data_IF_017044995971
#
_entry.id   IF_017044995971
#
_cell.length_a   1.000
_cell.length_b   1.000
_cell.length_c   1.000
_cell.angle_alpha   90.00
_cell.angle_beta   90.00
_cell.angle_gamma   90.00
#
_symmetry.space_group_name_H-M   'P 1'
#
loop_
_entity.id
_entity.type
_entity.pdbx_description
1 polymer ?
#
# COMPACT_ATOMS: atom_id res chain seq x y z
N UNK A 1 -32.55 1.18 -7.91
CA UNK A 1 -32.24 0.58 -6.56
C UNK A 1 -32.07 -0.20 -6.58
N UNK A 2 -33.48 -1.53 -6.71
CA UNK A 2 -33.62 -3.04 -6.68
C UNK A 2 -32.31 -3.62 -7.93
N UNK A 3 -32.04 -3.30 -8.84
CA UNK A 3 -31.13 -4.13 -9.64
C UNK A 3 -29.89 -3.76 -8.97
N UNK A 4 -29.36 -2.64 -8.27
CA UNK A 4 -27.99 -2.91 -7.49
C UNK A 4 -27.66 -3.52 -6.19
N UNK A 5 -28.97 -4.13 -6.25
CA UNK A 5 -28.96 -5.24 -4.69
C UNK A 5 -29.04 -6.89 -5.35
N UNK A 6 -29.51 -7.24 -6.36
CA UNK A 6 -28.86 -8.04 -6.79
C UNK A 6 -27.37 -8.66 -7.25
N UNK A 7 -27.06 -10.09 -6.25
CA UNK A 7 -25.76 -10.21 -6.98
C UNK A 7 -25.97 -10.75 -8.31
N UNK A 8 -25.02 -10.39 -8.82
CA UNK A 8 -25.04 -11.35 -10.55
C UNK A 8 -24.26 -12.46 -10.66
N UNK A 9 -24.38 -12.82 -9.05
CA UNK A 9 -23.44 -14.70 -9.62
C UNK A 9 -22.05 -14.37 -9.61
N UNK A 10 -21.43 -13.41 -9.80
CA UNK A 10 -20.04 -13.18 -10.71
C UNK A 10 -19.40 -12.38 -9.20
N UNK A 11 -17.84 -12.75 -9.94
CA UNK A 11 -16.85 -12.40 -9.17
C UNK A 11 -16.25 -11.14 -9.59
N UNK A 12 -16.12 -9.94 -8.91
CA UNK A 12 -15.37 -9.20 -9.50
C UNK A 12 -14.06 -8.78 -9.47
N UNK A 13 -13.50 -8.00 -10.25
CA UNK A 13 -12.27 -8.16 -10.14
C UNK A 13 -11.31 -8.20 -9.75
N UNK A 14 -11.74 -7.43 -8.14
CA UNK A 14 -11.36 -7.07 -7.05
C UNK A 14 -11.43 -8.89 -6.24
N UNK A 15 -12.30 -9.20 -6.47
CA UNK A 15 -12.63 -10.84 -5.95
C UNK A 15 -10.95 -11.71 -6.41
N UNK A 16 -11.14 -11.33 -7.76
CA UNK A 16 -10.46 -12.85 -8.60
C UNK A 16 -8.84 -12.19 -8.12
N UNK A 17 -8.71 -11.18 -7.99
CA UNK A 17 -7.15 -10.29 -7.86
C UNK A 17 -6.70 -11.12 -6.11
N UNK A 18 -7.76 -11.05 -5.34
CA UNK A 18 -7.33 -11.33 -3.79
C UNK A 18 -7.43 -12.65 -3.78
N UNK A 19 -8.40 -13.55 -4.30
CA UNK A 19 -8.55 -14.83 -4.38
C UNK A 19 -6.66 -15.86 -4.68
N UNK A 20 -6.47 -15.15 -5.72
CA UNK A 20 -5.10 -14.94 -6.73
C UNK A 20 -3.89 -14.77 -5.71
N UNK A 21 -3.84 -14.08 -5.27
CA UNK A 21 -2.95 -13.14 -3.99
C UNK A 21 -3.32 -14.16 -2.68
N UNK A 22 -4.41 -14.19 -2.17
CA UNK A 22 -4.20 -15.46 -1.30
C UNK A 22 -3.95 -16.94 -1.20
N UNK A 23 -4.46 -17.07 -2.52
CA UNK A 23 -3.56 -18.61 -3.34
C UNK A 23 -2.15 -18.31 -3.47
N UNK A 24 -1.81 -17.42 -3.64
CA UNK A 24 0.09 -17.32 -3.86
C UNK A 24 0.78 -17.19 -2.54
N UNK A 25 0.17 -16.38 -1.51
CA UNK A 25 0.79 -16.24 -0.24
C UNK A 25 0.20 -17.47 0.70
N UNK A 26 -0.92 -18.11 0.85
CA UNK A 26 -1.50 -19.79 1.05
C UNK A 26 -0.20 -20.84 0.98
N UNK A 27 -0.17 -20.70 -0.26
CA UNK A 27 1.44 -21.46 -1.03
C UNK A 27 2.60 -21.53 -0.16
N UNK A 28 3.07 -20.01 -0.26
CA UNK A 28 4.19 -19.93 0.49
C UNK A 28 4.05 -20.06 2.00
N UNK A 29 2.87 -20.19 2.99
CA UNK A 29 2.81 -20.23 3.77
C UNK A 29 3.00 -21.63 4.30
N UNK A 30 2.47 -22.62 3.28
CA UNK A 30 2.33 -24.23 3.09
C UNK A 30 3.73 -24.55 2.53
N UNK A 31 4.19 -24.18 1.95
CA UNK A 31 5.92 -24.10 1.66
C UNK A 31 7.25 -24.09 2.94
N UNK A 32 6.76 -22.94 3.28
CA UNK A 32 7.51 -22.49 4.81
C UNK A 32 7.05 -22.58 6.01
N UNK A 33 6.24 -23.64 5.88
CA UNK A 33 5.21 -24.09 7.26
C UNK A 33 6.41 -24.53 8.35
N UNK A 34 7.31 -25.15 8.49
CA UNK A 34 7.91 -25.82 9.40
C UNK A 34 8.89 -24.05 9.82
N UNK A 35 8.54 -22.96 9.58
CA UNK A 35 9.66 -21.49 9.92
C UNK A 35 7.91 -20.75 10.48
N UNK A 36 7.08 -20.89 9.98
CA UNK A 36 6.22 -20.58 10.51
C UNK A 36 5.06 -21.33 11.84
N UNK A 37 5.43 -20.74 12.95
CA UNK A 37 4.50 -20.84 13.74
C UNK A 37 2.98 -20.80 13.82
N UNK A 38 3.03 -19.38 13.26
CA UNK A 38 1.42 -18.85 12.68
C UNK A 38 0.72 -19.12 11.67
N UNK A 39 1.10 -20.58 11.18
CA UNK A 39 1.08 -21.35 9.55
C UNK A 39 -0.36 -21.67 9.68
N UNK A 40 -0.97 -22.28 10.67
CA UNK A 40 -2.55 -23.00 10.82
C UNK A 40 -3.23 -21.99 10.62
N UNK A 41 -2.57 -20.82 11.50
CA UNK A 41 -3.58 -19.50 11.66
C UNK A 41 -3.79 -18.22 10.25
N UNK A 42 -2.74 -18.46 10.26
CA UNK A 42 -2.82 -17.47 9.04
C UNK A 42 -3.48 -18.60 7.74
N UNK A 43 -3.41 -19.34 7.60
CA UNK A 43 -4.23 -20.64 6.67
C UNK A 43 -5.48 -20.18 6.83
N UNK A 44 -5.76 -20.55 8.08
CA UNK A 44 -7.42 -20.27 8.38
C UNK A 44 -7.70 -19.31 7.81
N UNK A 45 -7.01 -18.12 8.56
CA UNK A 45 -7.44 -16.99 8.11
C UNK A 45 -7.87 -16.67 6.26
N UNK A 46 -6.69 -17.29 5.26
CA UNK A 46 -7.22 -17.31 4.08
C UNK A 46 -8.32 -17.94 3.50
N UNK A 47 -8.32 -19.27 4.26
CA UNK A 47 -9.20 -19.93 3.95
C UNK A 47 -10.51 -19.52 4.23
N UNK A 48 -10.49 -18.82 5.26
CA UNK A 48 -12.09 -18.17 5.93
C UNK A 48 -11.94 -16.58 4.95
N UNK A 49 -11.03 -15.80 4.87
CA UNK A 49 -11.40 -15.08 3.84
C UNK A 49 -12.04 -15.13 2.51
N UNK A 50 -11.33 -16.64 1.82
CA UNK A 50 -11.91 -16.86 0.41
C UNK A 50 -13.48 -17.29 0.35
N UNK A 51 -13.39 -18.00 1.05
CA UNK A 51 -14.92 -18.93 1.66
C UNK A 51 -15.83 -17.39 1.80
N UNK A 52 -15.56 -16.21 2.45
CA UNK A 52 -16.30 -14.87 2.76
C UNK A 52 -16.52 -14.14 1.49
N UNK A 53 -15.72 -14.10 0.39
CA UNK A 53 -15.98 -13.55 -0.81
C UNK A 53 -16.62 -14.59 -1.93
N UNK A 54 -16.21 -15.80 -1.82
CA UNK A 54 -17.36 -16.88 -2.86
C UNK A 54 -18.91 -16.65 -2.16
N UNK A 55 -19.22 -16.77 -0.93
CA UNK A 55 -20.16 -16.72 -0.16
C UNK A 55 -21.13 -15.36 -0.44
N UNK A 56 -20.31 -13.88 -0.41
CA UNK A 56 -20.64 -13.12 -1.31
C UNK A 56 -20.98 -12.44 -2.71
N UNK A 57 -20.10 -13.26 -3.39
CA UNK A 57 -19.96 -13.39 -4.79
C UNK A 57 -21.31 -13.68 -5.41
N UNK A 58 -21.70 -15.01 -4.57
CA UNK A 58 -23.61 -15.74 -4.64
C UNK A 58 -24.39 -15.37 -4.50
N UNK A 59 -24.46 -14.71 -3.27
CA UNK A 59 -25.50 -13.59 -2.57
C UNK A 59 -26.31 -12.19 -2.70
N UNK A 60 -26.87 -12.26 -2.78
CA UNK A 60 -27.70 -10.53 -3.00
C UNK A 60 -27.95 -9.94 -1.42
N UNK A 61 -28.39 -8.68 -1.33
CA UNK A 61 -28.55 -8.44 0.13
C UNK A 61 -28.00 -6.39 -0.26
N UNK A 62 -28.28 -5.61 0.56
CA UNK A 62 -27.82 -4.99 0.93
C UNK A 62 -26.46 -4.71 1.73
N UNK A 63 -25.98 -5.74 2.99
CA UNK A 63 -25.21 -5.89 3.77
C UNK A 63 -24.00 -6.54 2.59
N UNK A 64 -24.22 -7.65 1.63
CA UNK A 64 -23.42 -7.74 0.74
C UNK A 64 -23.24 -7.27 0.20
N UNK A 65 -23.78 -6.19 -0.48
CA UNK A 65 -23.57 -4.86 -1.49
C UNK A 65 -22.31 -4.25 -0.67
N UNK A 66 -22.83 -3.74 0.49
CA UNK A 66 -21.72 -2.61 1.08
C UNK A 66 -20.31 -3.61 1.49
N UNK A 67 -20.51 -4.86 1.23
CA UNK A 67 -19.22 -5.89 2.15
C UNK A 67 -18.07 -5.52 0.49
N UNK A 68 -18.75 -5.86 -0.22
CA UNK A 68 -18.47 -6.17 -1.61
C UNK A 68 -17.38 -5.17 -2.37
N UNK A 69 -17.89 -3.97 -1.85
CA UNK A 69 -17.27 -2.74 -2.46
C UNK A 69 -16.10 -2.46 -1.51
N UNK A 70 -16.45 -2.37 0.03
CA UNK A 70 -15.74 -2.11 1.13
C UNK A 70 -14.09 -3.30 1.29
N UNK A 71 -14.65 -4.49 1.61
CA UNK A 71 -13.82 -5.60 1.77
C UNK A 71 -12.41 -5.57 1.26
N UNK A 72 -12.22 -4.98 -0.32
CA UNK A 72 -10.85 -5.29 -0.84
C UNK A 72 -10.00 -4.54 0.11
N UNK A 73 -10.24 -2.91 0.31
CA UNK A 73 -9.48 -2.09 0.70
C UNK A 73 -9.21 -2.58 1.86
N UNK A 74 -10.02 -2.95 2.63
CA UNK A 74 -10.01 -3.66 4.47
C UNK A 74 -9.15 -4.75 4.41
N UNK A 75 -9.11 -5.53 3.81
CA UNK A 75 -8.56 -6.82 3.72
C UNK A 75 -6.97 -6.45 2.53
N UNK A 76 -7.00 -6.20 2.08
CA UNK A 76 -5.40 -5.59 1.47
C UNK A 76 -4.68 -4.94 2.84
N UNK A 77 -5.27 -3.69 3.54
CA UNK A 77 -4.24 -3.13 4.36
C UNK A 77 -4.80 -4.42 6.34
N UNK A 78 -4.98 -5.23 5.89
CA UNK A 78 -4.89 -6.54 7.01
C UNK A 78 -3.46 -7.69 6.11
N UNK A 79 -3.37 -7.49 4.94
CA UNK A 79 -2.43 -8.47 4.60
C UNK A 79 -0.93 -7.93 4.87
N UNK A 80 -1.18 -6.61 5.08
CA UNK A 80 0.10 -5.94 5.63
C UNK A 80 0.69 -6.51 6.76
N UNK A 81 0.03 -6.66 7.78
CA UNK A 81 0.42 -7.92 9.10
C UNK A 81 1.26 -8.78 8.82
N UNK A 82 0.89 -9.70 7.65
CA UNK A 82 1.17 -11.08 7.05
C UNK A 82 2.09 -10.84 6.87
N UNK A 83 2.68 -9.73 6.45
CA UNK A 83 4.42 -9.77 5.69
C UNK A 83 5.42 -9.53 6.90
N UNK A 84 5.00 -9.44 7.90
CA UNK A 84 6.02 -9.25 9.54
C UNK A 84 6.38 -10.43 9.60
N UNK A 85 5.35 -11.62 9.34
CA UNK A 85 5.44 -12.74 9.48
C UNK A 85 6.38 -13.42 8.64
N UNK A 86 5.82 -13.77 7.11
CA UNK A 86 5.93 -14.12 6.03
C UNK A 86 7.34 -13.75 5.53
N UNK A 87 8.10 -12.31 6.09
CA UNK A 87 9.31 -12.38 4.79
C UNK A 87 10.37 -12.81 5.80
N UNK A 88 10.26 -12.59 7.04
CA UNK A 88 11.41 -13.22 7.83
C UNK A 88 11.54 -14.81 7.70
N UNK A 89 10.80 -15.63 7.19
CA UNK A 89 10.64 -16.80 6.76
C UNK A 89 10.66 -16.82 5.42
N UNK A 90 10.60 -16.66 4.98
CA UNK A 90 10.71 -16.64 3.28
C UNK A 90 12.29 -16.19 2.98
N UNK A 91 12.66 -15.25 3.48
CA UNK A 91 14.03 -14.60 3.00
C UNK A 91 14.33 -14.20 4.27
N UNK A 92 16.11 -14.48 4.63
CA UNK A 92 16.69 -14.80 5.92
C UNK A 92 17.25 -13.47 5.96
N UNK A 93 17.67 -12.18 5.19
CA UNK A 93 18.38 -11.34 5.68
C UNK A 93 17.79 -9.75 4.55
N UNK A 94 18.46 -8.71 5.29
CA UNK A 94 17.73 -7.47 4.71
C UNK A 94 18.86 -7.42 3.53
N UNK A 95 18.09 -6.48 2.51
CA UNK A 95 19.45 -5.70 1.02
C UNK A 95 19.42 -4.72 1.50
N UNK A 96 19.10 -4.12 2.48
CA UNK A 96 19.68 -2.62 2.74
C UNK A 96 20.62 -1.79 2.48
N UNK A 97 21.87 -2.89 2.56
CA UNK A 97 23.18 -2.68 2.27
C UNK A 97 23.30 -1.63 0.74
N UNK A 98 22.69 -2.65 -0.13
CA UNK A 98 22.72 -2.58 -1.54
C UNK A 98 21.75 -1.29 -2.26
N UNK A 99 20.90 -1.08 -1.57
CA UNK A 99 19.55 -0.15 -1.71
C UNK A 99 20.57 1.50 -1.28
N UNK A 100 21.16 1.28 -0.17
CA UNK A 100 22.26 2.25 0.11
C UNK A 100 23.36 2.43 -0.93
N UNK A 101 24.09 1.10 -1.42
CA UNK A 101 24.81 1.62 -1.93
C UNK A 101 24.16 2.19 -3.37
N UNK A 102 23.14 2.22 -4.04
CA UNK A 102 22.64 2.78 -4.99
C UNK A 102 22.16 3.94 -5.08
N UNK A 103 21.60 4.19 -3.71
CA UNK A 103 21.58 5.48 -3.60
C UNK A 103 22.91 6.22 -3.53
N UNK A 104 23.93 6.09 -2.63
CA UNK A 104 25.23 6.66 -2.73
C UNK A 104 25.86 6.74 -4.04
N UNK A 105 26.05 5.76 -5.06
CA UNK A 105 26.40 5.90 -6.73
C UNK A 105 25.65 7.32 -6.93
N UNK A 106 24.83 7.14 -6.88
CA UNK A 106 23.53 7.87 -7.34
C UNK A 106 23.69 9.48 -7.13
N UNK A 107 23.88 10.03 -5.76
CA UNK A 107 24.18 10.98 -5.14
C UNK A 107 25.49 11.50 -4.45
N UNK A 108 26.38 10.86 -4.54
CA UNK A 108 27.40 11.11 -3.50
C UNK A 108 27.37 11.41 -2.16
N UNK A 109 26.30 11.05 -2.07
CA UNK A 109 26.07 11.04 -0.55
C UNK A 109 25.32 10.16 0.21
N UNK A 110 24.84 9.79 1.52
CA UNK A 110 22.93 9.37 2.00
C UNK A 110 22.16 10.25 1.69
N UNK A 111 21.61 10.51 1.47
CA UNK A 111 20.14 11.48 1.25
C UNK A 111 19.51 11.80 2.46
N UNK A 112 19.56 10.97 3.18
CA UNK A 112 18.89 10.78 4.60
C UNK A 112 19.49 11.58 5.73
N UNK A 113 21.03 10.82 5.38
CA UNK A 113 21.54 11.90 6.39
C UNK A 113 22.46 13.25 5.88
N UNK A 114 22.18 13.95 4.71
CA UNK A 114 22.62 14.78 3.78
C UNK A 114 21.21 15.57 4.34
N UNK A 115 19.95 15.67 4.06
CA UNK A 115 18.41 15.91 4.90
C UNK A 115 19.04 16.63 6.50
N UNK A 116 19.82 16.18 7.25
CA UNK A 116 19.77 16.70 8.65
C UNK A 116 20.18 18.15 8.70
N UNK A 117 21.00 18.79 7.59
CA UNK A 117 21.12 20.17 7.03
C UNK A 117 20.02 21.21 7.84
N UNK A 118 18.71 20.93 6.93
CA UNK A 118 17.62 21.21 7.14
C UNK A 118 16.74 20.70 8.19
N UNK A 119 17.14 20.16 8.71
CA UNK A 119 15.86 19.70 9.95
C UNK A 119 15.70 20.73 10.75
N UNK A 120 14.78 20.87 11.50
CA UNK A 120 13.58 21.62 12.52
C UNK A 120 12.77 20.78 12.89
N UNK A 121 12.39 21.62 13.86
CA UNK A 121 11.00 20.83 14.88
C UNK A 121 9.66 20.73 14.09
N UNK A 122 9.84 21.82 13.63
CA UNK A 122 8.58 22.50 12.91
C UNK A 122 7.91 21.49 11.84
N UNK A 123 9.14 21.60 10.61
CA UNK A 123 9.36 20.85 9.55
C UNK A 123 9.01 19.09 9.88
N UNK A 124 9.72 18.61 11.01
CA UNK A 124 9.59 17.63 11.22
C UNK A 124 8.41 17.07 12.05
N UNK A 125 7.50 17.66 12.58
CA UNK A 125 6.53 17.49 13.24
C UNK A 125 4.99 18.07 11.85
N UNK A 126 5.16 18.28 10.58
CA UNK A 126 4.65 18.76 9.63
C UNK A 126 4.79 17.52 8.82
N UNK A 127 5.92 17.37 8.35
CA UNK A 127 6.36 16.08 7.40
C UNK A 127 5.77 14.95 7.97
N UNK A 128 5.69 14.26 9.58
CA UNK A 128 5.57 13.23 9.95
C UNK A 128 4.02 13.21 10.00
N UNK A 129 3.20 14.33 10.41
CA UNK A 129 1.91 14.47 9.87
C UNK A 129 0.73 14.08 8.27
N UNK A 130 1.83 14.62 7.74
CA UNK A 130 1.98 14.33 6.38
C UNK A 130 1.96 12.72 6.12
N UNK A 131 2.94 12.10 6.62
CA UNK A 131 3.48 10.77 6.72
C UNK A 131 2.71 9.88 7.53
N UNK A 132 1.65 10.31 8.27
CA UNK A 132 0.66 9.45 9.31
C UNK A 132 -0.73 9.47 8.68
N UNK A 133 -0.80 10.62 7.69
CA UNK A 133 -2.05 10.76 7.13
C UNK A 133 -1.97 9.98 5.85
N UNK A 134 -0.83 9.09 5.32
CA UNK A 134 -1.25 8.54 4.45
C UNK A 134 -2.30 7.03 4.01
N UNK A 135 -2.60 6.80 4.91
CA UNK A 135 -3.61 5.43 4.74
C UNK A 135 -5.12 6.67 4.47
N UNK A 136 -5.37 7.35 5.47
CA UNK A 136 -6.51 7.96 5.24
C UNK A 136 -6.41 8.89 3.84
N UNK A 137 -5.27 9.52 3.67
CA UNK A 137 -5.79 10.10 2.09
C UNK A 137 -5.73 9.33 1.01
N UNK A 138 -5.30 7.67 0.99
CA UNK A 138 -5.37 6.92 0.27
C UNK A 138 -6.44 6.40 -0.34
N UNK A 139 -7.48 6.17 0.95
CA UNK A 139 -8.91 5.77 1.36
C UNK A 139 -10.01 6.74 0.65
N UNK A 140 -9.10 8.63 0.89
CA UNK A 140 -10.27 9.33 0.58
C UNK A 140 -10.99 9.24 -0.95
N UNK A 141 -10.17 9.19 -1.62
CA UNK A 141 -10.81 8.78 -3.17
C UNK A 141 -11.91 8.17 -3.71
N UNK A 142 -11.39 6.53 -2.76
CA UNK A 142 -12.83 5.94 -3.43
C UNK A 142 -13.98 6.42 -2.73
N UNK A 143 -13.80 6.39 -1.05
CA UNK A 143 -14.61 7.45 -0.18
C UNK A 143 -15.59 8.84 -0.59
N UNK A 144 -14.52 9.41 -1.73
CA UNK A 144 -15.37 10.26 -2.42
C UNK A 144 -15.92 10.28 -3.79
N UNK A 145 -16.02 9.40 -4.51
CA UNK A 145 -16.86 8.19 -5.37
C UNK A 145 -17.67 7.45 -5.12
N UNK A 146 -17.61 7.05 -3.98
CA UNK A 146 -18.80 6.45 -3.29
C UNK A 146 -19.87 7.81 -2.61
N UNK A 147 -19.10 8.70 -2.03
CA UNK A 147 -20.19 9.58 -1.52
C UNK A 147 -21.20 10.80 -2.83
N UNK A 148 -20.05 10.64 -4.16
CA UNK A 148 -20.89 10.66 -5.33
C UNK A 148 -21.76 9.67 -6.15
N UNK A 149 -21.69 8.51 -5.40
CA UNK A 149 -22.49 7.56 -5.96
C UNK A 149 -22.26 7.32 -7.61
N UNK A 150 -20.34 7.04 -7.87
CA UNK A 150 -19.82 6.85 -8.74
C UNK A 150 -19.29 5.50 -8.40
N UNK A 151 -19.96 4.34 -8.41
CA UNK A 151 -20.32 2.61 -7.63
C UNK A 151 -19.16 2.51 -9.21
N UNK A 152 -18.71 2.32 -10.54
CA UNK A 152 -18.37 1.87 -11.27
C UNK A 152 -16.59 1.94 -11.00
N UNK A 153 -17.37 3.46 -10.78
CA UNK A 153 -15.08 4.31 -10.41
C UNK A 153 -14.71 4.21 -9.32
N UNK A 154 -15.54 3.45 -8.26
CA UNK A 154 -15.28 3.33 -7.06
C UNK A 154 -14.62 1.87 -7.46
N UNK A 155 -15.15 0.89 -7.63
CA UNK A 155 -14.63 -0.20 -8.15
C UNK A 155 -13.44 -0.50 -8.61
N UNK A 156 -13.58 0.24 -10.00
CA UNK A 156 -11.96 0.35 -10.18
C UNK A 156 -11.25 1.34 -9.80
N UNK A 157 -11.13 2.04 -8.94
CA UNK A 157 -10.34 2.68 -7.89
C UNK A 157 -10.12 2.13 -6.84
N UNK A 158 -10.92 1.08 -6.27
CA UNK A 158 -10.55 -0.15 -5.14
C UNK A 158 -9.84 -1.38 -5.75
N UNK A 159 -10.15 -1.32 -6.83
CA UNK A 159 -9.07 -2.36 -7.39
C UNK A 159 -7.99 -1.98 -7.86
N UNK A 160 -7.50 -0.90 -8.37
CA UNK A 160 -6.24 -0.09 -8.46
C UNK A 160 -5.68 0.08 -7.30
N UNK A 161 -6.09 0.41 -6.38
CA UNK A 161 -5.53 0.80 -5.06
C UNK A 161 -5.08 -0.73 -4.50
N UNK A 162 -6.05 -1.89 -4.51
CA UNK A 162 -6.03 -2.98 -4.43
C UNK A 162 -4.51 -3.94 -4.88
N UNK A 163 -4.46 -3.21 -6.32
CA UNK A 163 -3.60 -3.92 -6.97
C UNK A 163 -1.91 -3.65 -6.56
N UNK A 164 -1.85 -1.91 -6.10
CA UNK A 164 -1.21 -1.45 -5.61
C UNK A 164 -0.55 -2.50 -4.46
N UNK A 165 -1.38 -1.92 -3.57
CA UNK A 165 -0.62 -3.16 -2.33
C UNK A 165 -0.40 -4.23 -2.58
N UNK A 166 -0.93 -5.12 -3.48
CA UNK A 166 -0.75 -6.66 -3.16
C UNK A 166 0.35 -6.64 -3.70
N UNK A 167 0.82 -5.41 -5.13
CA UNK A 167 2.10 -5.63 -6.47
C UNK A 167 3.17 -5.46 -5.22
N UNK A 168 3.04 -4.08 -3.78
CA UNK A 168 4.17 -3.75 -2.92
C UNK A 168 4.41 -4.47 -1.95
N UNK A 169 3.47 -5.72 -1.52
CA UNK A 169 3.51 -6.46 -0.60
C UNK A 169 4.87 -8.03 -1.80
N UNK A 170 4.33 -8.01 -2.93
CA UNK A 170 5.02 -9.20 -3.66
C UNK A 170 6.61 -8.36 -3.48
N UNK A 171 6.81 -6.92 -3.72
CA UNK A 171 7.37 -6.63 -3.76
C UNK A 171 8.82 -6.45 -2.27
N UNK A 172 7.93 -6.55 -1.26
CA UNK A 172 8.87 -6.91 -0.16
C UNK A 172 9.27 -8.07 0.17
N UNK A 173 8.52 -9.00 -0.40
CA UNK A 173 9.29 -10.51 -0.05
C UNK A 173 10.29 -10.84 -1.24
N UNK A 174 10.38 -9.89 -2.24
CA UNK A 174 11.13 -10.18 -2.91
C UNK A 174 12.80 -9.54 -2.91
N UNK A 175 12.50 -8.27 -2.20
CA UNK A 175 13.52 -7.13 -1.55
C UNK A 175 12.85 -6.57 -0.36
N UNK A 176 13.48 -7.56 0.74
CA UNK A 176 13.32 -6.84 1.76
C UNK A 176 14.29 -6.04 2.38
N UNK A 177 13.90 -5.05 3.07
CA UNK A 177 14.64 -4.04 2.96
C UNK A 177 13.94 -3.10 4.46
N UNK A 178 14.59 -2.90 5.41
CA UNK A 178 14.27 -2.50 6.57
C UNK A 178 14.14 -0.67 6.74
N UNK A 179 14.76 -0.35 6.01
CA UNK A 179 15.12 1.11 5.60
C UNK A 179 16.14 2.12 6.06
N UNK A 180 16.24 3.07 5.86
CA UNK A 180 17.57 3.92 6.51
C UNK A 180 17.68 4.34 7.56
N UNK A 181 16.31 4.28 8.55
CA UNK A 181 16.67 4.48 9.67
C UNK A 181 17.44 3.35 10.42
N UNK A 182 16.97 1.70 10.21
CA UNK A 182 18.41 1.20 10.85
C UNK A 182 19.61 0.59 10.39
N UNK A 183 20.41 0.99 9.28
CA UNK A 183 21.25 0.56 8.45
C UNK A 183 22.33 1.91 8.44
N UNK A 184 21.42 3.14 8.80
CA UNK A 184 22.14 4.65 8.73
C UNK A 184 22.67 5.23 10.15
N UNK A 185 21.86 4.39 10.75
CA UNK A 185 21.56 5.62 12.23
C UNK A 185 22.89 5.59 12.62
N UNK A 186 24.24 4.62 12.73
CA UNK A 186 25.35 5.26 12.93
C UNK A 186 26.34 6.32 12.55
N UNK A 187 25.37 6.95 11.31
CA UNK A 187 26.08 7.82 10.30
C UNK A 187 25.15 9.66 10.44
N UNK A 188 24.12 9.43 11.74
CA UNK A 188 23.10 10.25 11.74
C UNK A 188 23.43 10.63 13.01
N UNK A 189 24.05 12.47 12.79
CA UNK A 189 24.80 13.24 13.73
C UNK A 189 23.29 13.67 14.99
N UNK A 190 22.31 13.29 14.76
CA UNK A 190 21.45 13.89 15.50
C UNK A 190 20.27 13.32 15.24
N UNK A 191 19.30 12.58 16.91
CA UNK A 191 18.10 12.59 16.10
C UNK A 191 17.03 13.00 15.89
N UNK A 192 15.65 12.63 15.05
CA UNK A 192 14.94 13.13 14.57
C UNK A 192 14.10 14.19 15.41
N UNK A 193 14.54 15.25 15.73
CA UNK A 193 13.77 16.45 16.85
C UNK A 193 13.03 17.31 16.07
N UNK A 194 11.52 16.58 16.90
CA UNK A 194 10.24 16.69 16.73
C UNK A 194 9.32 17.48 18.27
N UNK A 195 8.13 18.03 17.98
CA UNK A 195 7.39 18.08 19.30
C UNK A 195 6.65 17.17 19.66
N UNK A 196 5.33 17.51 19.95
CA UNK A 196 5.00 16.56 20.78
C UNK A 196 3.77 15.97 19.51
N UNK A 197 3.80 16.09 18.47
CA UNK A 197 3.28 15.43 17.09
C UNK A 197 4.01 14.20 16.84
N UNK A 198 5.70 14.66 16.52
CA UNK A 198 6.49 13.41 16.64
C UNK A 198 6.16 12.23 17.58
N UNK A 199 6.03 12.89 18.37
CA UNK A 199 6.63 11.60 19.91
C UNK A 199 5.30 10.57 19.79
N UNK A 200 3.68 11.54 19.85
CA UNK A 200 2.87 10.37 20.17
C UNK A 200 2.37 9.56 18.67
N UNK A 201 3.24 10.28 17.21
CA UNK A 201 2.52 9.53 16.28
C UNK A 201 4.13 8.55 16.27
N UNK A 202 5.18 8.73 16.19
CA UNK A 202 6.06 7.81 16.26
C UNK A 202 6.07 6.94 17.19
N UNK A 203 5.72 6.73 18.43
CA UNK A 203 4.90 5.93 19.20
C UNK A 203 4.14 4.90 18.74
N UNK A 204 3.23 5.87 18.45
CA UNK A 204 1.82 4.77 17.62
C UNK A 204 2.34 4.19 16.65
N UNK A 205 3.13 4.57 15.72
CA UNK A 205 3.22 3.71 14.34
C UNK A 205 4.51 2.54 14.77
N UNK A 206 5.48 3.60 15.18
CA UNK A 206 6.56 2.03 15.93
C UNK A 206 5.47 0.66 16.93
N UNK A 207 4.43 0.78 17.42
CA UNK A 207 3.27 -0.10 17.94
C UNK A 207 2.83 -0.52 16.92
N UNK A 208 2.10 0.21 15.35
CA UNK A 208 1.23 -0.57 14.63
C UNK A 208 2.33 -0.90 13.64
N UNK A 209 3.33 -0.47 13.33
CA UNK A 209 4.37 -1.03 12.25
C UNK A 209 4.36 -2.13 12.71
N UNK A 210 3.85 -3.47 12.42
CA UNK A 210 4.67 -4.53 12.52
C UNK A 210 5.63 -5.27 11.48
N UNK A 211 5.69 -4.77 10.24
CA UNK A 211 6.89 -5.28 8.87
C UNK A 211 7.70 -4.12 9.25
N UNK A 212 9.04 -5.07 9.15
CA UNK A 212 10.12 -4.23 9.33
C UNK A 212 10.96 -4.32 8.10
N UNK A 213 10.35 -4.69 7.22
CA UNK A 213 10.94 -5.35 6.22
C UNK A 213 9.71 -4.77 4.94
N UNK A 214 9.31 -3.40 4.73
CA UNK A 214 8.32 -2.89 3.72
C UNK A 214 9.26 -1.80 3.07
N UNK A 215 10.18 -1.39 2.78
CA UNK A 215 10.99 -0.42 2.93
C UNK A 215 10.69 -0.12 0.64
N UNK A 216 11.17 -1.62 -0.02
CA UNK A 216 11.33 -1.83 -0.89
C UNK A 216 10.15 -2.66 -1.80
N UNK A 217 9.72 -1.94 -2.77
CA UNK A 217 8.95 -0.64 -3.37
C UNK A 217 8.48 0.23 -2.15
N UNK A 218 9.15 1.58 -2.12
CA UNK A 218 8.11 2.72 -1.48
C UNK A 218 6.58 2.82 -2.11
N UNK A 219 5.90 1.67 -1.07
CA UNK A 219 4.39 1.76 -0.98
C UNK A 219 3.61 3.13 -0.85
N UNK A 220 4.39 4.15 0.07
CA UNK A 220 3.66 5.31 0.34
C UNK A 220 4.04 6.21 -1.26
N UNK A 221 5.13 5.99 -2.08
CA UNK A 221 5.18 6.61 -3.25
C UNK A 221 4.31 5.94 -3.99
N UNK A 222 3.89 4.79 -4.33
CA UNK A 222 3.49 4.07 -5.34
C UNK A 222 1.82 4.26 -5.13
N UNK A 223 1.11 4.00 -4.08
CA UNK A 223 0.08 4.31 -3.44
C UNK A 223 -0.64 5.97 -3.40
N UNK A 224 0.20 6.51 -3.01
CA UNK A 224 -0.27 8.65 -3.57
C UNK A 224 -0.32 8.81 -4.95
N UNK A 225 0.90 8.32 -5.47
CA UNK A 225 0.84 8.35 -7.64
C UNK A 225 -0.37 7.74 -7.86
N UNK A 226 -0.99 6.72 -7.32
CA UNK A 226 -1.93 5.96 -8.08
C UNK A 226 -3.40 6.67 -7.29
N UNK A 227 -3.28 7.21 -6.00
CA UNK A 227 -4.52 8.10 -5.24
C UNK A 227 -4.31 9.82 -5.68
N UNK A 228 -3.54 10.15 -6.67
CA UNK A 228 -3.25 11.26 -7.26
C UNK A 228 -4.16 10.96 -8.71
N UNK A 229 -3.60 9.96 -9.25
CA UNK A 229 -4.23 9.53 -10.72
C UNK A 229 -5.44 10.10 -10.73
N UNK A 230 -6.25 8.80 -9.67
CA UNK A 230 -7.51 8.58 -9.46
C UNK A 230 -8.23 9.51 -8.85
N UNK A 231 -7.73 10.57 -8.20
CA UNK A 231 -8.27 11.92 -7.81
C UNK A 231 -8.77 12.74 -9.26
N UNK A 232 -8.10 12.26 -9.93
CA UNK A 232 -8.71 13.69 -11.88
C UNK A 232 -9.28 13.04 -11.92
N UNK A 233 -10.39 12.28 -11.81
CA UNK A 233 -11.51 11.98 -12.07
C UNK A 233 -12.72 12.63 -11.29
N UNK A 234 -11.80 13.03 -10.78
CA UNK A 234 -13.10 13.92 -9.16
C UNK A 234 -13.10 15.15 -9.66
N UNK A 235 -11.92 16.14 -9.69
CA UNK A 235 -12.12 17.46 -10.14
C UNK A 235 -10.64 17.78 -10.28
N UNK A 236 -9.66 18.91 -11.30
CA UNK A 236 -8.66 19.23 -11.73
C UNK A 236 -8.38 20.00 -10.07
N UNK A 237 -9.49 20.20 -9.28
CA UNK A 237 -8.84 21.11 -8.17
C UNK A 237 -8.52 20.03 -7.64
N UNK A 238 -8.94 19.03 -7.01
CA UNK A 238 -8.89 17.68 -5.90
C UNK A 238 -7.25 17.10 -6.49
N UNK A 239 -7.32 17.10 -8.05
CA UNK A 239 -5.95 16.37 -8.33
C UNK A 239 -4.48 17.20 -8.38
N UNK A 240 -4.53 18.51 -8.23
CA UNK A 240 -3.67 19.32 -7.59
C UNK A 240 -3.64 19.32 -6.24
N UNK A 241 -3.96 19.01 -5.43
CA UNK A 241 -4.02 19.17 -4.30
C UNK A 241 -3.15 17.54 -3.76
N UNK A 242 -3.87 17.23 -4.84
CA UNK A 242 -3.09 15.22 -3.91
C UNK A 242 -1.73 15.42 -5.14
N UNK A 243 -1.42 15.74 -6.03
CA UNK A 243 0.10 16.18 -6.45
C UNK A 243 0.59 16.66 -5.15
N UNK A 244 0.40 18.12 -5.08
CA UNK A 244 0.99 18.81 -3.62
C UNK A 244 1.33 17.45 -2.33
N UNK A 245 0.47 16.64 -1.88
CA UNK A 245 0.63 15.63 -1.19
C UNK A 245 1.49 15.08 -1.13
N UNK A 246 1.62 13.97 -2.66
CA UNK A 246 2.32 13.11 -3.23
C UNK A 246 3.65 13.74 -3.39
N UNK A 247 4.05 15.08 -3.68
CA UNK A 247 5.19 15.51 -3.58
C UNK A 247 6.02 15.79 -2.09
N UNK A 248 4.82 16.05 -1.30
CA UNK A 248 5.42 16.38 0.15
C UNK A 248 5.25 14.82 0.48
N UNK A 249 4.62 13.82 0.68
CA UNK A 249 5.10 12.46 1.56
C UNK A 249 6.23 11.78 0.49
N UNK A 250 6.59 11.86 -0.78
CA UNK A 250 7.94 11.56 -1.02
C UNK A 250 8.96 12.28 -0.92
N UNK A 251 9.03 13.11 -0.45
CA UNK A 251 10.16 14.23 0.62
C UNK A 251 10.08 13.90 2.41
N UNK A 252 8.64 13.50 2.51
CA UNK A 252 8.59 13.31 4.19
C UNK A 252 8.85 11.69 4.56
N UNK A 253 9.20 10.95 3.73
CA UNK A 253 9.41 9.38 3.36
C UNK A 253 10.94 9.40 3.67
N UNK A 254 11.76 10.62 3.05
CA UNK A 254 13.73 10.25 2.93
C UNK A 254 13.74 10.87 3.95
N UNK A 255 13.23 12.17 4.44
CA UNK A 255 13.75 13.41 5.28
C UNK A 255 13.24 12.45 6.88
N UNK A 256 12.14 11.72 6.71
CA UNK A 256 12.13 10.93 8.29
C UNK A 256 12.91 9.62 8.54
N UNK A 257 13.53 9.87 7.56
CA UNK A 257 14.81 7.90 7.67
C UNK A 257 13.59 6.96 7.22
N UNK A 258 12.91 6.70 6.47
CA UNK A 258 11.80 5.66 6.32
C UNK A 258 12.31 4.76 4.83
N UNK A 259 12.72 5.84 3.83
CA UNK A 259 12.76 5.26 2.59
C UNK A 259 14.09 5.78 1.84
N UNK A 260 14.93 4.56 1.28
CA UNK A 260 16.30 5.65 0.25
C UNK A 260 15.56 5.89 -0.74
N UNK A 261 15.99 7.00 -1.95
CA UNK A 261 15.09 7.22 -2.80
C UNK A 261 14.96 6.49 -3.90
N UNK A 262 16.14 5.38 -4.40
CA UNK A 262 15.45 4.35 -5.33
C UNK A 262 14.09 3.71 -4.93
N UNK A 263 14.15 3.60 -3.65
CA UNK A 263 12.75 3.12 -3.06
C UNK A 263 11.70 3.79 -3.89
N UNK A 264 11.69 5.09 -3.69
CA UNK A 264 10.64 6.02 -4.21
C UNK A 264 10.72 6.24 -5.91
N UNK A 265 11.75 5.50 -6.83
CA UNK A 265 11.90 5.11 -7.86
C UNK A 265 11.23 4.40 -8.29
N UNK A 266 11.87 2.94 -7.71
CA UNK A 266 11.00 2.01 -7.67
C UNK A 266 9.27 1.89 -7.90
N UNK A 267 8.46 2.61 -6.81
CA UNK A 267 7.47 2.88 -6.34
C UNK A 267 6.64 3.39 -7.25
N UNK A 268 7.12 4.74 -7.74
CA UNK A 268 6.62 5.72 -9.08
C UNK A 268 6.83 4.97 -10.46
N UNK A 269 7.65 3.77 -10.87
CA UNK A 269 7.81 3.32 -11.69
C UNK A 269 6.76 2.10 -11.80
N UNK A 270 6.72 1.39 -10.72
CA UNK A 270 5.30 0.80 -10.29
C UNK A 270 4.16 0.97 -10.98
N UNK A 271 4.07 2.33 -10.07
CA UNK A 271 2.27 2.94 -9.99
C UNK A 271 2.32 3.39 -11.49
N UNK A 272 3.33 3.90 -12.21
CA UNK A 272 3.15 4.00 -14.01
C UNK A 272 2.52 2.79 -14.47
N UNK A 273 3.45 1.36 -14.15
CA UNK A 273 2.92 0.22 -14.74
C UNK A 273 1.52 -0.12 -14.39
N UNK A 274 1.47 -0.04 -13.09
CA UNK A 274 -0.03 0.00 -12.93
C UNK A 274 -1.24 0.68 -13.20
N UNK A 275 -0.72 1.65 -13.27
CA UNK A 275 -1.79 2.81 -13.61
C UNK A 275 -1.94 2.66 -15.34
N UNK A 276 -1.20 1.99 -16.01
CA UNK A 276 -0.95 1.72 -17.49
C UNK A 276 -1.85 0.39 -18.10
N UNK A 277 -1.39 -0.32 -16.85
CA UNK A 277 -1.83 -1.85 -17.15
C UNK A 277 -3.07 -1.90 -16.70
N UNK A 278 -3.59 -1.52 -15.51
CA UNK A 278 -4.90 -1.19 -14.61
C UNK A 278 -6.12 -1.52 -15.56
N UNK A 279 -6.43 -0.57 -16.02
CA UNK A 279 -7.91 -0.59 -17.00
C UNK A 279 -7.59 -2.54 -18.09
N UNK A 280 -6.54 -2.67 -18.54
CA UNK A 280 -7.12 -3.70 -19.72
C UNK A 280 -6.87 -5.10 -18.56
N UNK A 281 -6.24 -5.25 -17.18
CA UNK A 281 -6.33 -6.03 -16.23
C UNK A 281 -7.77 -5.95 -15.80
N UNK A 282 -8.15 -4.77 -15.86
CA UNK A 282 -9.63 -4.62 -14.76
C UNK A 282 -10.31 -5.10 -15.92
N UNK A 283 -10.68 -4.71 -17.17
CA UNK A 283 -11.74 -5.19 -18.33
C UNK A 283 -11.49 -7.07 -18.35
N UNK A 284 -10.31 -7.30 -18.36
CA UNK A 284 -9.84 -8.91 -18.63
C UNK A 284 -10.61 -9.99 -17.03
N UNK A 285 -10.46 -9.00 -15.88
CA UNK A 285 -11.07 -10.52 -14.61
C UNK A 285 -12.33 -9.68 -14.65
N UNK A 286 -13.42 -8.21 -14.93
CA UNK A 286 -14.17 -7.98 -14.50
C UNK A 286 -15.12 -8.56 -15.77
N UNK A 287 -14.84 -8.89 -17.02
CA UNK A 287 -15.67 -9.56 -18.23
C UNK A 287 -16.26 -8.33 -19.35
N UNK A 288 -16.66 -8.66 -20.03
CA UNK A 288 -17.07 -7.81 -21.19
C UNK A 288 -18.07 -6.23 -20.61
N UNK A 289 -18.42 -6.37 -19.17
CA UNK A 289 -19.55 -5.67 -19.12
C UNK A 289 -19.38 -4.70 -17.97
N UNK A 290 -18.48 -4.11 -17.32
CA UNK A 290 -18.32 -3.06 -16.65
C UNK A 290 -17.19 -1.94 -17.99
N UNK A 291 -17.95 -1.60 -18.53
CA UNK A 291 -17.02 -0.45 -19.35
C UNK A 291 -16.91 0.84 -18.12
N UNK A 292 -15.55 0.76 -18.54
CA UNK A 292 -14.90 2.32 -17.44
C UNK A 292 -15.34 2.94 -18.58
N UNK A 293 -15.56 4.47 -18.11
CA UNK A 293 -16.40 6.04 -18.53
C UNK A 293 -14.76 5.96 -18.70
N UNK A 294 -14.49 5.88 -20.08
CA UNK A 294 -12.95 6.57 -20.17
C UNK A 294 -12.64 8.18 -19.69
#
# INVERSE_FOLDING_TARGET
MAEVLNSDGRFWAADKLILAYLAGTGALVAVYWNRLPEAPELLALHVGAAIAIVLASTRGGRAVWYFRHWYPLALVASCYREMAILIPAVRGAATDQWLADLDFSIWHANPTVWLERVQTPALTDFLQLVYTLFVPAVLLVPWLLWRKRRFADFRYCAFLISLGFLASYIGYILVPARGPRFLLDHLQHSPLQGGWVVHVMRTTLDRLESAHYDCFPSGHGELTIIAWWSSRQISKRLSRVYLAYTLCIIFATVYLRYHYTVDLVAGALLAAVLIAAGPMMYRKLSGREDSIAA
#
